data_IF_055350755954
#
_entry.id   IF_055350755954
#
_cell.length_a   1.000
_cell.length_b   1.000
_cell.length_c   1.000
_cell.angle_alpha   90.00
_cell.angle_beta   90.00
_cell.angle_gamma   90.00
#
_symmetry.space_group_name_H-M   'P 1'
#
loop_
_entity.id
_entity.type
_entity.pdbx_description
1 polymer ?
#
# COMPACT_ATOMS: atom_id res chain seq x y z
N UNK A 1 -8.93 7.88 1.45
CA UNK A 1 -8.23 6.79 0.76
C UNK A 1 -7.04 7.26 -0.24
N UNK A 2 -5.67 6.46 -0.30
CA UNK A 2 -5.00 6.47 -1.12
C UNK A 2 -4.90 5.48 -2.45
N UNK A 3 -5.03 6.19 -3.49
CA UNK A 3 -4.84 4.73 -4.42
C UNK A 3 -3.65 4.58 -5.38
N UNK A 4 -3.25 3.60 -4.84
CA UNK A 4 -1.87 3.31 -5.09
C UNK A 4 -1.34 2.60 -6.60
N UNK A 5 -2.30 2.47 -7.24
CA UNK A 5 -2.15 1.81 -8.50
C UNK A 5 -3.20 2.22 -9.57
N UNK A 6 -3.13 3.17 -10.74
CA UNK A 6 -3.70 3.33 -11.93
C UNK A 6 -2.72 4.28 -12.38
N UNK A 7 -3.36 3.58 -13.93
CA UNK A 7 -2.94 4.34 -15.25
C UNK A 7 -3.84 5.45 -15.68
N UNK A 8 -3.12 6.58 -16.76
CA UNK A 8 -3.43 7.83 -17.18
C UNK A 8 -3.49 7.74 -18.22
N UNK A 9 -3.82 7.35 -19.39
CA UNK A 9 -4.17 7.59 -21.00
C UNK A 9 -4.77 8.73 -21.32
N UNK A 10 -3.54 9.35 -21.55
CA UNK A 10 -4.12 11.23 -21.86
C UNK A 10 -3.64 11.03 -23.72
N UNK A 11 -5.03 11.71 -24.31
CA UNK A 11 -4.95 11.59 -25.82
C UNK A 11 -3.73 12.77 -26.01
N UNK A 12 -3.44 13.56 -25.36
CA UNK A 12 -2.62 14.54 -25.98
C UNK A 12 -0.74 13.66 -26.14
N UNK A 13 -0.70 12.57 -25.75
CA UNK A 13 0.51 12.08 -25.49
C UNK A 13 0.30 10.59 -26.07
N UNK A 14 1.28 10.21 -26.62
CA UNK A 14 1.63 9.10 -27.43
C UNK A 14 1.85 7.80 -26.59
N UNK A 15 1.00 6.56 -27.05
CA UNK A 15 0.72 5.44 -26.91
C UNK A 15 1.15 4.66 -27.56
N UNK A 16 1.99 3.35 -27.66
CA UNK A 16 2.50 2.46 -28.45
C UNK A 16 1.85 1.10 -27.97
N UNK A 17 1.33 0.80 -29.23
CA UNK A 17 0.71 -0.54 -29.19
C UNK A 17 2.10 -1.46 -28.32
N UNK A 18 0.96 -2.50 -27.66
CA UNK A 18 2.24 -3.31 -26.85
C UNK A 18 1.23 -5.16 -27.42
N UNK A 19 1.78 -6.41 -27.90
CA UNK A 19 1.46 -7.51 -27.99
C UNK A 19 0.15 -7.58 -28.64
N UNK A 20 -0.40 -6.64 -29.75
CA UNK A 20 -1.24 -6.48 -30.25
C UNK A 20 -2.41 -5.71 -29.41
N UNK A 21 -2.14 -5.20 -28.31
CA UNK A 21 -2.79 -4.08 -27.88
C UNK A 21 -2.97 -2.98 -27.35
N UNK A 22 -3.40 -1.66 -28.09
CA UNK A 22 -3.88 -0.45 -27.49
C UNK A 22 -4.71 0.10 -26.78
N UNK A 23 -4.52 0.36 -25.50
CA UNK A 23 -5.72 0.76 -25.09
C UNK A 23 -6.53 1.72 -25.17
N UNK A 24 -7.65 1.60 -24.59
CA UNK A 24 -9.00 3.68 -24.95
C UNK A 24 -8.55 4.35 -23.98
N UNK A 25 -8.58 5.70 -24.28
CA UNK A 25 -8.16 7.05 -23.56
C UNK A 25 -8.78 6.54 -22.46
N UNK A 26 -8.49 7.63 -21.00
CA UNK A 26 -8.43 7.21 -20.07
C UNK A 26 -7.89 8.47 -19.02
N UNK A 27 -8.39 9.81 -19.22
CA UNK A 27 -8.13 10.73 -18.92
C UNK A 27 -8.37 10.98 -17.03
N UNK A 28 -7.52 12.41 -16.35
CA UNK A 28 -7.70 12.65 -15.07
C UNK A 28 -9.39 12.93 -14.56
N UNK A 29 -9.71 13.48 -15.68
CA UNK A 29 -11.53 13.95 -15.49
C UNK A 29 -12.51 12.49 -15.86
N UNK A 30 -12.07 11.64 -16.57
CA UNK A 30 -12.54 10.23 -16.21
C UNK A 30 -12.30 9.39 -14.79
N UNK A 31 -11.21 9.28 -14.64
CA UNK A 31 -10.73 9.19 -13.15
C UNK A 31 -11.00 9.72 -11.97
N UNK A 32 -11.78 10.76 -11.63
CA UNK A 32 -11.69 11.80 -11.28
C UNK A 32 -13.57 11.58 -10.97
N UNK A 33 -14.14 11.40 -12.08
CA UNK A 33 -15.19 11.16 -12.20
C UNK A 33 -15.83 9.74 -12.01
N UNK A 34 -15.05 8.61 -12.11
CA UNK A 34 -15.24 7.02 -11.60
C UNK A 34 -15.00 6.84 -9.96
N UNK A 35 -14.36 7.88 -9.27
CA UNK A 35 -13.71 7.83 -8.26
C UNK A 35 -14.64 8.93 -7.11
N UNK A 36 -15.42 9.74 -7.73
CA UNK A 36 -16.31 10.57 -7.18
C UNK A 36 -17.02 10.10 -6.15
N UNK A 37 -17.33 8.77 -5.91
CA UNK A 37 -18.07 8.81 -4.68
C UNK A 37 -17.40 8.17 -3.39
N UNK A 38 -15.43 8.24 -3.51
CA UNK A 38 -14.43 7.88 -2.23
C UNK A 38 -13.97 9.28 -2.22
N UNK A 39 -13.22 9.25 -1.03
CA UNK A 39 -13.07 10.49 -0.40
C UNK A 39 -11.19 10.23 -1.25
N UNK A 40 -11.05 10.19 -1.77
CA UNK A 40 -9.66 10.00 -2.66
C UNK A 40 -8.73 11.23 -2.27
N UNK A 41 -7.66 11.18 -1.32
CA UNK A 41 -6.63 12.26 -1.27
C UNK A 41 -5.63 11.71 -1.80
N UNK A 42 -5.09 11.60 -2.59
CA UNK A 42 -3.93 10.80 -3.27
C UNK A 42 -3.74 9.29 -3.92
N UNK A 43 -3.10 9.39 -4.73
CA UNK A 43 -2.48 8.06 -5.30
C UNK A 43 -1.06 7.97 -6.34
N UNK A 44 -0.81 6.68 -6.97
CA UNK A 44 0.24 7.11 -7.68
C UNK A 44 0.05 6.93 -8.98
N UNK A 45 0.28 7.84 -9.60
CA UNK A 45 -0.12 7.33 -11.72
C UNK A 45 1.21 6.42 -11.86
N UNK A 46 0.98 5.14 -12.50
CA UNK A 46 2.15 4.18 -12.41
C UNK A 46 1.63 4.39 -13.96
N UNK A 47 3.42 4.31 -14.70
CA UNK A 47 3.30 4.12 -15.81
C UNK A 47 3.18 3.01 -16.42
N UNK A 48 2.21 2.64 -17.66
CA UNK A 48 1.88 1.76 -18.24
C UNK A 48 2.91 1.25 -19.28
N UNK A 49 2.61 -0.28 -19.88
CA UNK A 49 3.56 -0.52 -20.79
C UNK A 49 3.48 -0.42 -21.94
N UNK A 50 2.48 0.75 -22.21
CA UNK A 50 1.88 1.86 -23.22
C UNK A 50 2.50 2.73 -23.93
N UNK A 51 3.41 3.39 -22.69
CA UNK A 51 4.08 4.74 -22.72
C UNK A 51 5.42 4.55 -22.76
N UNK A 52 6.31 2.92 -22.86
CA UNK A 52 7.40 2.65 -23.17
C UNK A 52 8.47 3.89 -22.24
N UNK A 53 9.43 4.51 -22.27
CA UNK A 53 10.19 5.38 -21.27
C UNK A 53 9.28 6.93 -21.52
N UNK A 54 8.77 7.13 -22.16
CA UNK A 54 8.32 8.45 -22.40
C UNK A 54 7.57 9.29 -21.13
N UNK A 55 8.44 10.52 -20.73
CA UNK A 55 7.89 10.74 -18.81
C UNK A 55 6.76 12.08 -19.60
N UNK A 56 6.60 12.62 -20.32
CA UNK A 56 5.58 13.73 -21.01
C UNK A 56 4.39 13.65 -20.42
N UNK A 57 3.91 12.80 -20.18
CA UNK A 57 2.80 12.52 -20.16
C UNK A 57 2.65 12.56 -18.60
N UNK A 58 3.64 11.64 -17.86
CA UNK A 58 3.30 12.04 -16.04
C UNK A 58 3.53 12.66 -15.54
N UNK A 59 4.65 13.65 -16.57
CA UNK A 59 5.37 15.15 -15.68
C UNK A 59 3.71 16.08 -15.57
N UNK A 60 2.66 15.74 -17.15
CA UNK A 60 1.69 16.59 -17.31
C UNK A 60 0.63 16.43 -16.16
N UNK A 61 0.62 14.99 -15.92
CA UNK A 61 -0.26 14.10 -14.93
C UNK A 61 0.17 14.57 -13.64
N UNK A 62 1.04 14.77 -12.97
CA UNK A 62 1.57 15.21 -11.70
C UNK A 62 1.14 16.23 -11.81
N UNK A 63 1.55 17.30 -12.58
CA UNK A 63 1.39 18.88 -12.28
C UNK A 63 -0.24 19.07 -12.31
N UNK A 64 -1.27 18.61 -12.94
CA UNK A 64 -2.66 18.19 -12.97
C UNK A 64 -3.10 18.26 -11.52
N UNK A 65 -2.94 17.10 -11.50
CA UNK A 65 -3.52 16.24 -9.97
C UNK A 65 -2.78 16.76 -8.65
N UNK A 66 -1.79 17.65 -8.56
CA UNK A 66 -0.92 18.19 -7.76
C UNK A 66 -0.54 17.56 -6.43
N UNK A 67 -0.63 18.17 -5.15
CA UNK A 67 -0.33 17.23 -4.10
C UNK A 67 -0.89 16.30 -3.52
N UNK A 68 -0.34 15.02 -3.09
CA UNK A 68 -0.91 14.28 -2.43
C UNK A 68 -0.62 13.14 -3.70
N UNK A 69 -0.54 13.15 -4.90
CA UNK A 69 -0.53 12.44 -6.18
C UNK A 69 1.43 12.20 -6.34
N UNK A 70 1.51 11.14 -6.63
CA UNK A 70 3.26 10.54 -7.13
C UNK A 70 3.14 9.91 -8.60
N UNK A 71 4.28 9.47 -8.86
CA UNK A 71 4.53 9.04 -10.05
C UNK A 71 5.20 7.70 -10.05
N UNK A 72 5.31 6.55 -10.63
CA UNK A 72 5.71 5.62 -10.50
C UNK A 72 5.97 5.47 -12.32
N UNK A 73 7.34 5.42 -12.34
CA UNK A 73 8.19 5.13 -14.20
C UNK A 73 8.77 4.07 -14.18
N UNK A 74 9.14 4.20 -15.72
CA UNK A 74 10.01 3.41 -16.30
C UNK A 74 11.16 4.17 -16.93
N UNK A 75 12.30 3.98 -16.83
CA UNK A 75 13.15 4.63 -17.61
C UNK A 75 14.18 3.66 -18.33
N UNK A 76 14.68 4.29 -19.16
CA UNK A 76 15.44 3.79 -19.93
C UNK A 76 16.92 3.23 -18.91
N UNK A 77 17.75 2.23 -19.41
CA UNK A 77 18.79 1.97 -18.35
C UNK A 77 20.34 2.74 -18.08
N UNK A 78 19.97 3.19 -18.97
CA UNK A 78 21.18 4.43 -19.38
C UNK A 78 20.61 6.04 -18.90
N UNK A 79 19.21 6.53 -18.20
CA UNK A 79 19.00 7.17 -18.01
C UNK A 79 19.61 7.38 -16.98
N UNK A 80 20.19 9.30 -16.60
CA UNK A 80 21.32 10.23 -15.89
C UNK A 80 20.61 10.02 -14.85
N UNK A 81 21.79 10.55 -14.02
CA UNK A 81 21.27 11.20 -12.28
C UNK A 81 20.42 12.22 -12.48
N UNK A 82 21.03 13.00 -13.18
CA UNK A 82 19.65 14.01 -13.60
C UNK A 82 18.18 14.06 -14.25
N UNK A 83 18.25 13.08 -14.64
CA UNK A 83 16.90 12.88 -15.04
C UNK A 83 15.77 12.44 -13.82
N UNK A 84 16.84 11.25 -13.14
CA UNK A 84 15.96 10.92 -11.73
C UNK A 84 15.67 11.92 -10.75
N UNK A 85 16.67 13.06 -10.98
CA UNK A 85 16.42 14.02 -9.92
C UNK A 85 15.45 14.69 -10.44
N UNK A 86 15.19 15.16 -11.62
CA UNK A 86 14.12 15.98 -12.30
C UNK A 86 12.87 15.64 -12.14
N UNK A 87 13.09 13.76 -12.45
CA UNK A 87 11.63 13.73 -11.88
C UNK A 87 11.07 13.20 -10.41
N UNK A 88 12.16 13.23 -9.67
CA UNK A 88 11.89 13.38 -8.34
C UNK A 88 11.18 14.28 -7.68
N UNK A 89 11.95 15.20 -8.17
CA UNK A 89 11.55 16.79 -7.77
C UNK A 89 9.94 17.26 -8.28
N UNK A 90 9.70 16.57 -8.92
CA UNK A 90 7.83 16.66 -9.62
C UNK A 90 7.23 15.78 -9.12
N UNK A 91 7.77 14.70 -8.09
CA UNK A 91 6.87 13.63 -7.16
C UNK A 91 7.15 12.80 -7.75
N UNK A 92 7.88 12.08 -8.41
CA UNK A 92 8.23 10.83 -8.64
C UNK A 92 8.54 9.75 -7.72
N UNK A 93 8.17 8.49 -7.41
CA UNK A 93 8.59 7.95 -5.73
C UNK A 93 9.27 6.37 -6.28
N UNK A 94 9.23 5.82 -7.72
CA UNK A 94 9.39 4.72 -7.77
C UNK A 94 9.66 4.16 -9.18
N UNK A 95 10.44 2.99 -9.33
CA UNK A 95 10.95 2.69 -10.90
C UNK A 95 9.36 1.23 -10.91
N UNK A 96 9.30 1.45 -12.14
CA UNK A 96 8.47 0.18 -12.12
C UNK A 96 9.31 -0.83 -13.64
N UNK A 97 9.21 -2.20 -12.67
CA UNK A 97 9.65 -3.29 -13.33
C UNK A 97 8.14 -4.28 -13.76
N UNK A 98 8.30 -4.84 -15.21
CA UNK A 98 7.51 -5.19 -15.67
C UNK A 98 7.98 -6.59 -16.12
N UNK A 99 8.61 -7.39 -15.07
CA UNK A 99 9.51 -8.58 -15.32
C UNK A 99 8.24 -9.66 -16.08
N UNK A 100 7.22 -9.54 -15.77
CA UNK A 100 5.97 -10.54 -16.63
C UNK A 100 6.71 -10.46 -18.04
N UNK A 101 6.77 -9.68 -18.71
CA UNK A 101 7.01 -9.24 -19.94
C UNK A 101 8.75 -8.70 -20.60
N UNK A 102 9.66 -8.26 -19.28
CA UNK A 102 10.73 -7.51 -19.36
C UNK A 102 12.36 -8.82 -19.15
N UNK A 103 12.05 -9.55 -19.23
CA UNK A 103 13.13 -10.56 -18.22
C UNK A 103 14.85 -10.73 -18.80
N UNK A 104 14.59 -9.62 -20.00
CA UNK A 104 15.88 -9.61 -20.56
C UNK A 104 17.40 -9.46 -19.80
N UNK A 105 17.13 -8.28 -19.20
CA UNK A 105 17.87 -7.23 -18.40
C UNK A 105 18.20 -6.96 -16.39
N UNK A 106 17.74 -8.24 -15.87
CA UNK A 106 17.54 -7.87 -14.30
C UNK A 106 18.76 -7.16 -13.79
N UNK A 107 19.93 -7.47 -14.26
CA UNK A 107 21.44 -7.10 -13.88
C UNK A 107 21.11 -5.18 -13.94
N UNK A 108 20.74 -5.40 -15.52
CA UNK A 108 20.64 -3.15 -15.48
C UNK A 108 19.99 -2.90 -14.97
N UNK A 109 18.65 -3.67 -14.46
CA UNK A 109 17.49 -3.18 -13.67
C UNK A 109 17.63 -3.09 -12.06
N UNK A 110 18.36 -4.30 -11.59
CA UNK A 110 18.70 -4.01 -9.81
C UNK A 110 19.86 -3.02 -10.41
N UNK A 111 20.48 -2.60 -10.74
CA UNK A 111 21.69 -1.46 -10.80
C UNK A 111 20.64 0.07 -10.97
N UNK A 112 20.07 -0.11 -11.72
CA UNK A 112 19.39 1.27 -11.69
C UNK A 112 18.37 1.56 -10.76
N UNK A 113 17.90 0.34 -9.88
CA UNK A 113 17.27 0.42 -8.62
C UNK A 113 18.07 0.85 -7.42
N UNK A 114 18.79 0.21 -7.33
CA UNK A 114 19.86 0.87 -6.07
C UNK A 114 20.56 2.12 -6.21
N UNK A 115 20.74 2.98 -7.88
CA UNK A 115 21.32 3.87 -7.86
C UNK A 115 19.90 5.04 -7.33
N UNK A 116 18.92 4.70 -8.64
CA UNK A 116 17.75 5.80 -8.05
C UNK A 116 17.30 5.42 -6.26
N UNK A 117 17.90 4.45 -5.59
CA UNK A 117 17.29 4.56 -4.31
C UNK A 117 18.32 5.13 -3.07
N UNK A 118 19.33 5.05 -4.08
CA UNK A 118 20.89 5.74 -3.22
C UNK A 118 20.72 7.31 -3.27
N UNK A 119 20.29 8.20 -4.58
CA UNK A 119 20.45 8.64 -5.31
C UNK A 119 19.05 9.81 -4.30
N UNK A 120 17.67 9.29 -4.23
CA UNK A 120 16.53 9.70 -3.88
C UNK A 120 15.58 9.05 -3.37
N UNK A 121 16.18 7.78 -3.07
CA UNK A 121 14.94 7.31 -2.52
C UNK A 121 13.76 6.27 -2.54
N UNK A 122 13.85 6.37 -3.96
CA UNK A 122 12.97 5.25 -4.86
C UNK A 122 12.60 4.17 -4.00
N UNK A 123 11.52 4.07 -4.89
CA UNK A 123 11.52 2.45 -4.53
C UNK A 123 11.04 1.70 -5.66
N UNK A 124 11.08 0.46 -5.61
CA UNK A 124 10.61 -0.57 -6.91
C UNK A 124 9.21 -0.97 -6.92
N UNK A 125 8.50 -1.18 -8.35
CA UNK A 125 7.28 -1.97 -8.13
C UNK A 125 7.33 -3.07 -9.57
N UNK A 126 6.95 -4.35 -8.90
CA UNK A 126 7.23 -5.41 -9.41
C UNK A 126 6.24 -5.68 -10.02
N UNK A 127 5.76 -5.69 -11.44
CA UNK A 127 4.64 -6.63 -11.57
C UNK A 127 5.49 -8.15 -12.37
N UNK A 128 5.12 -9.34 -11.68
CA UNK A 128 5.43 -10.30 -11.88
C UNK A 128 4.36 -11.78 -12.04
N UNK A 129 4.75 -12.60 -12.73
CA UNK A 129 3.43 -13.83 -12.03
C UNK A 129 4.37 -14.74 -10.88
N UNK A 130 3.27 -15.83 -10.49
CA UNK A 130 3.53 -16.44 -9.13
C UNK A 130 4.99 -17.81 -9.52
N UNK A 131 4.68 -17.94 -11.38
CA UNK A 131 6.03 -19.25 -11.78
C UNK A 131 6.94 -18.10 -11.52
N UNK A 132 7.40 -16.76 -11.78
CA UNK A 132 8.81 -16.04 -12.05
C UNK A 132 9.16 -15.74 -11.11
N UNK A 133 7.73 -15.47 -10.13
CA UNK A 133 8.52 -14.91 -8.51
C UNK A 133 9.26 -16.15 -7.49
N UNK A 134 8.73 -16.90 -7.92
CA UNK A 134 9.54 -18.19 -7.57
C UNK A 134 11.19 -18.57 -7.76
N UNK A 135 11.57 -18.09 -9.35
CA UNK A 135 12.36 -18.15 -9.59
C UNK A 135 13.29 -16.81 -9.46
N UNK A 136 12.95 -15.64 -9.39
CA UNK A 136 13.24 -14.27 -9.36
C UNK A 136 13.26 -14.12 -7.68
N UNK A 137 12.70 -14.48 -7.13
CA UNK A 137 12.58 -14.38 -5.76
C UNK A 137 14.36 -13.70 -4.89
N UNK A 138 14.84 -14.69 -5.28
CA UNK A 138 16.85 -14.01 -5.10
C UNK A 138 17.29 -13.00 -5.28
N UNK A 139 16.42 -12.92 -6.89
CA UNK A 139 16.91 -10.95 -7.55
C UNK A 139 15.97 -10.07 -6.76
N UNK A 140 14.66 -10.27 -6.53
CA UNK A 140 14.06 -9.49 -5.59
C UNK A 140 14.66 -9.31 -4.49
N UNK A 141 15.06 -9.80 -3.70
CA UNK A 141 15.20 -9.44 -2.37
C UNK A 141 16.63 -9.05 -1.91
N UNK A 142 17.13 -8.44 -3.60
CA UNK A 142 18.16 -7.70 -3.50
C UNK A 142 17.94 -5.91 -3.27
N UNK A 143 16.55 -5.84 -3.87
CA UNK A 143 16.19 -4.28 -4.06
C UNK A 143 15.71 -3.76 -2.89
N UNK A 144 16.17 -2.02 -2.09
CA UNK A 144 16.23 -1.89 -1.47
C UNK A 144 14.95 -1.48 -0.48
N UNK A 145 13.51 -1.21 -1.23
CA UNK A 145 12.65 -1.21 -0.88
C UNK A 145 11.62 -1.42 -2.40
N UNK A 146 10.66 -2.51 -1.90
CA UNK A 146 9.94 -2.63 -3.04
C UNK A 146 8.39 -2.70 -2.78
N UNK A 147 7.59 -3.13 -3.57
CA UNK A 147 6.28 -4.09 -3.79
C UNK A 147 6.25 -4.46 -4.96
N UNK A 148 5.85 -5.78 -4.53
CA UNK A 148 4.40 -6.76 -5.59
C UNK A 148 3.11 -6.09 -6.13
N UNK A 149 2.78 -5.93 -7.30
CA UNK A 149 1.87 -5.70 -7.95
C UNK A 149 0.90 -6.92 -7.64
N UNK A 150 -0.64 -6.00 -7.82
CA UNK A 150 -2.09 -7.19 -8.28
C UNK A 150 -1.71 -8.68 -7.26
N UNK A 151 -1.18 -8.53 -5.97
CA UNK A 151 -1.33 -9.94 -4.93
C UNK A 151 -0.31 -11.23 -5.55
N UNK A 152 0.69 -10.72 -6.25
CA UNK A 152 1.44 -11.63 -6.46
C UNK A 152 1.13 -12.58 -8.21
N UNK A 153 -0.06 -12.14 -8.45
CA UNK A 153 -1.26 -12.61 -9.65
C UNK A 153 -1.73 -13.92 -9.56
N UNK A 154 -0.52 -15.29 -8.97
CA UNK A 154 -1.27 -16.59 -8.57
C UNK A 154 -1.16 -17.38 -7.28
N UNK A 155 -2.11 -18.03 -7.42
CA UNK A 155 -2.34 -18.62 -5.98
C UNK A 155 -0.51 -19.84 -5.46
N UNK A 156 0.15 -19.98 -6.41
CA UNK A 156 0.98 -20.62 -6.74
C UNK A 156 2.55 -19.62 -5.97
N UNK A 157 2.28 -18.57 -6.48
CA UNK A 157 3.48 -18.17 -6.01
C UNK A 157 3.32 -17.47 -4.50
N UNK A 158 1.83 -17.63 -3.84
CA UNK A 158 1.90 -17.24 -2.36
C UNK A 158 2.75 -17.40 -1.47
N UNK A 159 3.31 -18.61 -1.63
CA UNK A 159 4.34 -19.06 -0.16
C UNK A 159 5.71 -17.86 -0.28
N UNK A 160 6.08 -17.91 -1.90
CA UNK A 160 6.98 -17.04 -1.66
C UNK A 160 6.68 -15.52 -1.59
N UNK A 161 5.27 -14.95 -2.08
CA UNK A 161 5.05 -13.86 -1.79
C UNK A 161 5.11 -13.75 -0.31
N UNK A 162 4.29 -14.53 0.71
CA UNK A 162 5.11 -14.23 2.27
C UNK A 162 6.09 -14.50 3.18
N UNK A 163 7.13 -15.27 2.36
CA UNK A 163 8.12 -14.80 2.48
C UNK A 163 8.89 -13.53 2.40
N UNK A 164 9.07 -12.96 1.11
CA UNK A 164 8.92 -11.61 0.95
C UNK A 164 8.70 -10.12 1.64
N UNK A 165 7.22 -10.54 2.09
CA UNK A 165 6.35 -9.48 2.81
C UNK A 165 6.54 -9.77 4.43
N UNK A 166 7.13 -10.88 5.10
CA UNK A 166 7.85 -10.99 5.92
C UNK A 166 8.95 -10.22 6.35
N UNK A 167 10.29 -10.06 5.14
CA UNK A 167 10.90 -9.62 5.11
C UNK A 167 10.68 -7.70 4.83
N UNK A 168 9.32 -7.57 4.79
CA UNK A 168 9.04 -6.17 4.16
C UNK A 168 8.69 -5.95 3.33
N UNK A 169 8.47 -6.20 2.19
CA UNK A 169 8.29 -6.32 1.08
C UNK A 169 7.06 -5.49 1.20
N UNK A 170 6.18 -4.55 0.71
CA UNK A 170 4.77 -4.11 0.63
C UNK A 170 4.55 -5.18 -0.74
N UNK A 171 2.35 -5.10 -0.89
CA UNK A 171 1.86 -5.64 -1.95
C UNK A 171 1.02 -5.06 -2.25
N UNK A 172 0.77 -4.54 -3.12
CA UNK A 172 -0.60 -4.06 -3.81
C UNK A 172 -1.73 -4.33 -3.55
N UNK A 173 -2.85 -4.20 -3.01
CA UNK A 173 -4.42 -5.00 -3.13
C UNK A 173 -5.07 -4.50 -4.35
N UNK A 174 -4.98 -4.81 -5.39
CA UNK A 174 -4.96 -4.18 -6.85
C UNK A 174 -5.48 -5.51 -7.58
N UNK A 175 -5.82 -5.47 -8.93
CA UNK A 175 -6.03 -6.53 -10.01
C UNK A 175 -6.77 -7.48 -9.75
N UNK A 176 -7.94 -7.46 -8.81
CA UNK A 176 -8.61 -8.66 -8.38
C UNK A 176 -9.63 -9.31 -9.70
N UNK A 177 -9.58 -8.90 -10.76
CA UNK A 177 -10.27 -9.36 -12.17
C UNK A 177 -9.06 -10.07 -12.91
N UNK A 178 -7.77 -9.98 -12.51
CA UNK A 178 -6.54 -10.57 -13.55
C UNK A 178 -5.88 -11.57 -12.83
N UNK A 179 -6.34 -12.37 -11.61
CA UNK A 179 -6.11 -13.03 -10.50
C UNK A 179 -6.70 -14.45 -10.89
N UNK A 180 -6.34 -15.36 -10.47
CA UNK A 180 -6.90 -16.85 -10.43
C UNK A 180 -6.53 -17.16 -9.13
N UNK A 181 -7.33 -16.52 -8.06
CA UNK A 181 -6.88 -17.26 -6.30
C UNK A 181 -8.39 -16.92 -5.25
N UNK A 182 -7.92 -17.10 -4.39
CA UNK A 182 -8.93 -16.76 -3.47
C UNK A 182 -8.45 -15.23 -3.30
N UNK A 183 -9.03 -14.37 -3.27
CA UNK A 183 -8.77 -12.75 -3.10
C UNK A 183 -8.41 -12.45 -1.39
N UNK A 184 -9.72 -13.16 -0.90
CA UNK A 184 -9.96 -12.61 0.60
C UNK A 184 -9.02 -13.60 1.63
N UNK A 185 -8.66 -14.52 1.16
CA UNK A 185 -8.00 -15.52 1.77
C UNK A 185 -6.66 -14.95 1.77
N UNK A 186 -6.11 -14.28 0.48
CA UNK A 186 -5.00 -14.19 0.34
C UNK A 186 -4.70 -12.81 1.06
N UNK A 187 -5.52 -11.86 1.20
CA UNK A 187 -5.03 -10.64 1.41
C UNK A 187 -5.00 -10.80 3.06
N UNK A 188 -5.96 -11.67 3.90
CA UNK A 188 -5.98 -12.32 5.68
C UNK A 188 -4.54 -12.94 5.67
N UNK A 189 -4.08 -13.94 4.70
CA UNK A 189 -2.83 -14.31 4.64
C UNK A 189 -1.23 -13.52 4.85
N UNK A 190 -1.56 -12.11 4.06
CA UNK A 190 -0.61 -11.29 4.07
C UNK A 190 -0.51 -10.22 5.16
N UNK A 191 -1.73 -9.86 5.44
CA UNK A 191 -2.17 -8.97 6.49
C UNK A 191 -1.44 -9.65 7.98
N UNK A 192 -1.99 -10.98 7.90
CA UNK A 192 -1.42 -11.78 9.61
C UNK A 192 0.28 -11.59 8.98
N UNK A 193 0.86 -11.81 8.50
CA UNK A 193 2.17 -11.56 8.60
C UNK A 193 2.68 -10.28 8.77
N UNK A 194 2.30 -9.27 7.71
CA UNK A 194 2.59 -7.97 8.28
C UNK A 194 1.49 -6.90 7.49
N UNK A 195 1.01 -6.29 8.80
CA UNK A 195 -0.26 -5.36 8.41
C UNK A 195 -0.20 -4.29 7.49
N UNK A 196 0.89 -3.98 7.66
CA UNK A 196 1.92 -2.47 7.09
C UNK A 196 1.96 -2.89 5.24
N UNK A 197 2.34 -4.36 5.33
CA UNK A 197 2.56 -4.45 3.79
C UNK A 197 1.25 -4.48 2.27
N UNK A 198 -0.32 -4.13 3.44
CA UNK A 198 -0.79 -3.98 2.06
C UNK A 198 -1.15 -2.69 1.53
N UNK A 199 -1.47 -2.17 0.46
CA UNK A 199 -1.77 -0.88 -0.10
C UNK A 199 -2.43 -0.63 -0.95
N UNK A 200 -3.74 -0.51 -0.77
CA UNK A 200 -5.11 -0.15 -1.87
C UNK A 200 -5.06 0.18 -3.54
N UNK A 201 -5.37 -0.10 -4.13
CA UNK A 201 -5.43 0.42 -5.60
C UNK A 201 -5.93 0.34 -6.51
N UNK A 202 -6.71 0.83 -7.61
CA UNK A 202 -7.73 0.45 -8.09
C UNK A 202 -7.44 -0.52 -9.62
N UNK A 203 -6.41 -0.12 -9.86
CA UNK A 203 -5.78 -0.59 -11.32
C UNK A 203 -7.01 -0.38 -12.31
N UNK A 204 -7.16 0.90 -12.43
CA UNK A 204 -7.83 1.43 -13.42
C UNK A 204 -7.04 2.27 -14.84
N UNK A 205 -7.19 2.55 -15.73
CA UNK A 205 -8.53 1.52 -16.33
C UNK A 205 -9.05 -0.29 -16.58
N UNK A 206 -8.04 -0.55 -15.91
CA UNK A 206 -7.99 -2.39 -15.92
C UNK A 206 -7.57 -2.77 -17.50
N UNK A 207 -6.63 -2.22 -18.08
CA UNK A 207 -6.03 -2.73 -19.35
C UNK A 207 -5.96 -3.77 -19.46
N UNK A 208 -6.74 -5.36 -19.81
CA UNK A 208 -6.34 -6.41 -20.05
C UNK A 208 -6.88 -7.16 -19.25
N UNK A 209 -7.58 -6.54 -17.81
CA UNK A 209 -8.34 -7.10 -16.62
C UNK A 209 -9.49 -7.97 -17.46
N UNK A 210 -9.51 -9.57 -17.14
CA UNK A 210 -10.74 -9.99 -17.26
C UNK A 210 -12.15 -9.61 -16.59
N UNK A 211 -12.17 -8.50 -15.43
CA UNK A 211 -12.82 -7.74 -14.83
C UNK A 211 -12.15 -6.65 -14.52
N UNK A 212 -12.77 -5.15 -14.63
CA UNK A 212 -12.54 -4.06 -14.47
C UNK A 212 -12.59 -3.78 -12.41
N UNK A 213 -12.28 -2.68 -11.77
CA UNK A 213 -12.37 -2.61 -10.67
C UNK A 213 -13.83 -2.39 -10.82
N UNK A 214 -14.22 -2.98 -9.38
CA UNK A 214 -15.86 -2.51 -9.01
C UNK A 214 -15.07 -2.22 -7.04
N UNK A 215 -16.69 -1.22 -6.59
CA UNK A 215 -16.77 -0.79 -5.64
C UNK A 215 -16.50 -1.82 -4.62
N UNK A 216 -17.34 -2.69 -4.43
CA UNK A 216 -17.47 -4.16 -4.10
C UNK A 216 -16.15 -4.35 -3.67
N UNK A 217 -14.96 -4.30 -4.51
CA UNK A 217 -13.66 -4.62 -4.07
C UNK A 217 -12.69 -3.92 -2.69
N UNK A 218 -13.00 -2.90 -2.73
CA UNK A 218 -12.82 -2.38 -1.35
C UNK A 218 -13.91 -2.74 -0.17
N UNK A 219 -14.78 -2.75 -0.14
CA UNK A 219 -15.98 -3.12 0.53
C UNK A 219 -14.89 -4.76 1.48
N UNK A 220 -14.50 -5.74 0.09
CA UNK A 220 -13.77 -7.18 0.49
C UNK A 220 -12.94 -6.44 1.58
N UNK A 221 -11.82 -5.56 1.10
CA UNK A 221 -10.49 -5.14 1.74
C UNK A 221 -11.00 -5.08 3.03
N UNK A 222 -11.95 -4.00 3.44
CA UNK A 222 -12.63 -3.38 4.66
C UNK A 222 -13.03 -4.93 5.31
N UNK A 223 -14.14 -5.78 4.93
CA UNK A 223 -14.60 -7.18 5.33
C UNK A 223 -13.18 -7.76 5.84
N UNK A 224 -12.08 -8.10 5.36
CA UNK A 224 -11.15 -8.98 5.54
C UNK A 224 -9.83 -8.25 6.41
N UNK A 225 -9.91 -6.99 6.55
CA UNK A 225 -8.39 -6.18 7.52
C UNK A 225 -9.29 -5.56 8.50
N UNK A 226 -10.80 -5.34 8.79
CA UNK A 226 -11.35 -5.14 9.68
C UNK A 226 -11.28 -3.47 10.14
N UNK A 227 -10.57 -3.83 11.28
CA UNK A 227 -9.82 -2.45 12.08
C UNK A 227 -8.81 -1.14 11.04
N UNK A 228 -8.36 -2.36 10.58
CA UNK A 228 -6.96 -1.71 9.84
C UNK A 228 -7.05 -1.15 8.66
N UNK A 229 -8.42 -1.34 7.94
CA UNK A 229 -9.14 -0.89 6.71
C UNK A 229 -8.00 0.30 6.16
N UNK A 230 -7.81 1.49 7.47
CA UNK A 230 -7.73 2.78 7.23
C UNK A 230 -6.25 2.78 7.02
N UNK A 231 -5.40 1.90 7.32
CA UNK A 231 -4.21 1.59 6.85
C UNK A 231 -4.11 1.06 5.66
N UNK A 232 -4.65 -0.01 5.43
CA UNK A 232 -4.47 -0.67 4.24
C UNK A 232 -5.13 0.40 2.86
N UNK A 233 -6.13 1.28 2.73
CA UNK A 233 -6.66 2.29 2.19
C UNK A 233 -5.89 3.14 2.04
N UNK A 234 -4.76 3.71 2.52
CA UNK A 234 -4.40 4.86 2.97
C UNK A 234 -2.82 4.87 3.46
N UNK A 235 -2.41 4.65 4.79
CA UNK A 235 -1.72 5.14 5.79
C UNK A 235 -0.50 3.88 5.07
N UNK A 236 -0.53 2.65 4.79
CA UNK A 236 0.75 2.11 4.37
C UNK A 236 1.10 2.54 3.21
N UNK A 237 0.25 3.03 2.24
CA UNK A 237 0.79 3.76 0.55
C UNK A 237 1.28 4.78 1.13
N UNK A 238 0.76 5.77 1.98
CA UNK A 238 1.34 7.12 2.08
C UNK A 238 3.03 6.75 2.77
N UNK A 239 3.03 6.41 3.78
CA UNK A 239 4.20 5.50 3.75
C UNK A 239 5.02 5.49 3.19
N UNK A 240 4.93 4.15 2.13
CA UNK A 240 5.32 3.84 1.06
C UNK A 240 6.30 4.98 0.33
N UNK A 241 5.11 5.89 -0.16
CA UNK A 241 5.23 6.86 -1.06
C UNK A 241 5.66 8.00 -0.69
N UNK A 242 6.47 7.93 0.84
CA UNK A 242 7.27 9.11 1.25
C UNK A 242 6.27 10.26 1.89
N UNK A 243 4.98 10.30 1.64
CA UNK A 243 4.19 11.57 1.73
C UNK A 243 4.40 12.15 3.39
N UNK A 244 2.90 12.93 3.86
CA UNK A 244 2.66 12.92 4.90
C UNK A 244 1.75 11.68 5.54
N UNK A 245 1.72 11.80 6.28
CA UNK A 245 0.59 10.76 7.19
C UNK A 245 -0.89 11.92 6.92
N UNK A 246 -2.34 10.93 6.68
CA UNK A 246 -3.26 12.29 6.63
C UNK A 246 -3.72 12.55 7.55
N UNK A 247 -4.26 13.61 8.44
CA UNK A 247 -4.69 14.04 9.42
C UNK A 247 -6.22 13.36 9.46
N UNK A 248 -6.81 12.19 10.27
CA UNK A 248 -8.14 12.00 10.26
C UNK A 248 -8.67 12.73 11.43
N UNK A 249 -9.46 14.15 11.64
CA UNK A 249 -10.56 14.21 12.26
C UNK A 249 -11.62 13.35 12.68
N UNK A 250 -11.08 12.76 13.78
CA UNK A 250 -11.71 12.09 14.72
C UNK A 250 -13.25 12.72 14.69
N UNK A 251 -14.17 12.05 14.68
CA UNK A 251 -15.73 12.81 15.08
C UNK A 251 -15.60 13.28 16.07
N UNK A 252 -15.86 14.08 16.57
CA UNK A 252 -15.89 14.79 17.91
C UNK A 252 -17.42 14.00 18.22
N UNK A 253 -16.48 13.20 19.31
CA UNK A 253 -17.14 12.07 20.40
C UNK A 253 -18.62 12.91 20.93
N UNK A 254 -19.70 13.38 20.01
CA UNK A 254 -20.77 13.78 20.83
C UNK A 254 -20.84 13.88 22.35
N UNK A 255 -20.56 12.74 23.02
CA UNK A 255 -20.38 12.31 24.21
C UNK A 255 -19.68 11.76 24.85
N UNK A 256 -18.26 12.37 24.63
CA UNK A 256 -16.90 11.89 25.40
C UNK A 256 -16.82 10.93 26.15
N UNK A 257 -16.64 9.47 26.54
CA UNK A 257 -16.03 9.06 27.56
C UNK A 257 -15.62 10.10 28.56
N UNK A 258 -16.16 10.74 29.37
CA UNK A 258 -15.86 11.51 30.77
C UNK A 258 -14.93 10.57 31.28
N UNK A 259 -13.12 10.85 31.55
CA UNK A 259 -12.23 10.17 32.46
C UNK A 259 -12.78 9.58 33.25
N UNK A 260 -12.28 7.93 33.13
CA UNK A 260 -12.38 7.43 35.07
C UNK A 260 -12.36 8.38 35.80
N UNK A 261 -13.43 9.13 36.34
CA UNK A 261 -12.92 9.81 37.71
C UNK A 261 -11.59 9.47 38.56
N UNK A 262 -10.66 10.28 38.18
CA UNK A 262 -9.25 9.79 38.67
C UNK A 262 -9.48 10.71 39.87
N UNK A 263 -9.72 10.33 40.99
CA UNK A 263 -9.35 10.29 42.26
C UNK A 263 -8.33 11.53 42.52
N UNK A 264 -7.77 12.33 42.69
CA UNK A 264 -7.11 13.71 42.83
C UNK A 264 -5.98 13.39 43.53
N UNK A 265 -6.50 12.09 44.21
CA UNK A 265 -4.81 11.44 45.07
C UNK A 265 -5.05 9.82 44.60
N UNK A 266 -4.09 8.67 44.57
CA UNK A 266 -4.20 7.70 44.76
C UNK A 266 -4.14 7.61 46.09
N UNK A 267 -4.87 6.83 46.65
CA UNK A 267 -5.18 6.59 48.03
C UNK A 267 -3.69 5.75 48.34
N UNK A 268 -3.41 6.97 49.33
CA UNK A 268 -1.56 6.61 49.91
C UNK A 268 -1.95 5.10 50.75
N UNK A 269 -0.99 4.43 50.38
CA UNK A 269 -0.62 2.89 51.04
C UNK A 269 -0.77 3.01 52.07
N UNK A 270 -1.86 2.55 53.35
CA UNK A 270 -1.81 2.59 54.37
C UNK A 270 -1.07 1.53 55.08
N UNK A 271 -0.14 2.10 55.90
CA UNK A 271 0.81 1.63 56.15
C UNK A 271 0.79 0.63 57.35
N UNK A 272 0.81 -0.67 57.26
CA UNK A 272 0.42 -1.83 57.97
C UNK A 272 0.17 -1.70 59.77
N UNK A 273 1.23 -0.73 60.19
CA UNK A 273 1.10 -0.34 61.40
C UNK A 273 0.14 0.69 61.69
N UNK A 274 -0.49 1.70 61.07
CA UNK A 274 -1.77 2.43 60.79
C UNK A 274 -3.03 1.90 60.71
N UNK A 275 -2.86 0.80 60.94
CA UNK A 275 -4.11 0.05 60.47
C UNK A 275 -4.90 -0.17 62.02
N UNK A 276 -6.22 0.23 62.02
CA UNK A 276 -6.84 0.07 63.47
C UNK A 276 -6.41 -1.45 64.17
N UNK A 277 -6.33 -1.19 65.35
CA UNK A 277 -5.88 -2.58 65.95
C UNK A 277 -7.10 -2.86 66.74
N UNK A 278 -7.60 -4.56 65.83
CA UNK A 278 -8.58 -4.75 66.54
C UNK A 278 -9.33 -4.60 67.95
N UNK A 279 -10.20 -4.62 68.16
CA UNK A 279 -10.47 -4.55 69.82
C UNK A 279 -10.93 -5.96 70.58
N UNK A 280 -10.20 -5.90 71.67
CA UNK A 280 -10.73 -8.05 71.93
C UNK A 280 -12.37 -8.16 71.90
N UNK A 281 -13.32 -7.73 71.20
CA UNK A 281 -14.40 -8.07 71.35
C UNK A 281 -15.04 -8.72 70.11
N UNK A 282 -14.53 -8.80 69.01
CA UNK A 282 -14.86 -8.26 67.23
C UNK A 282 -14.48 -9.63 66.69
N UNK A 283 -14.45 -10.80 67.64
CA UNK A 283 -14.23 -12.24 66.88
C UNK A 283 -15.39 -12.78 66.99
N UNK A 284 -16.63 -12.89 66.60
CA UNK A 284 -17.50 -13.77 66.31
C UNK A 284 -17.22 -15.37 65.91
N UNK A 285 -16.75 -16.60 66.92
CA UNK A 285 -16.45 -17.92 66.27
C UNK A 285 -17.92 -18.16 65.32
N UNK A 286 -16.87 -18.51 63.78
CA UNK A 286 -17.64 -19.21 62.90
C UNK A 286 -18.38 -20.36 63.29
N UNK A 287 -19.88 -20.92 63.13
CA UNK A 287 -20.23 -22.28 63.46
C UNK A 287 -19.87 -23.41 63.16
N UNK A 288 -19.17 -24.11 63.64
CA UNK A 288 -19.15 -25.58 62.96
C UNK A 288 -20.44 -26.15 62.08
N UNK A 289 -19.89 -26.76 61.40
CA UNK A 289 -21.12 -27.12 60.30
C UNK A 289 -20.86 -28.65 60.69
N UNK A 290 -21.59 -29.09 61.23
CA UNK A 290 -21.82 -31.03 61.49
C UNK A 290 -22.16 -31.52 59.80
#
# INVERSE_FOLDING_TARGET
MFDAHFHIFDPRFPRFENEGYLPGHFTIADYRKRMSRFDVGGGAVVSGSFQGTDQTYLKAALAELGEGWVGVTRLDLDATDDEILELDRIGVRGLRFNLKRAAADITGMTLQALRAHELVGWHVEVYIDGQMLASLQPVISKLPVFAIDHLGMSEEGLPFLLDLVDRGARVKATGFGRVSMNVADTLRRIHAVNPEALMFGTDLPGTRAGRPFRDSDVDLICDVVGTDMFAVLEDNARAFYRLPARVRALPADPAPTLPLYTAEQPTLPIRRDSLPKPEAVDTIPLPIIE
#
